data_IF_069804489431
#
_entry.id   IF_069804489431
#
_cell.length_a   1.000
_cell.length_b   1.000
_cell.length_c   1.000
_cell.angle_alpha   90.00
_cell.angle_beta   90.00
_cell.angle_gamma   90.00
#
_symmetry.space_group_name_H-M   'P 1'
#
loop_
_entity.id
_entity.type
_entity.pdbx_description
1 polymer ?
#
# COMPACT_ATOMS: atom_id res chain seq x y z
N UNK A 1 -18.14 14.67 7.38
CA UNK A 1 -18.62 13.32 6.64
C UNK A 1 -19.05 13.75 5.75
N UNK A 2 -18.87 13.34 4.36
CA UNK A 2 -19.11 13.74 3.17
C UNK A 2 -20.10 12.05 2.20
N UNK A 3 -21.32 12.88 2.16
CA UNK A 3 -21.99 11.49 1.43
C UNK A 3 -22.28 11.76 0.13
N UNK A 4 -22.33 11.00 -0.86
CA UNK A 4 -22.59 11.13 -2.03
C UNK A 4 -24.07 10.34 -2.65
N UNK A 5 -25.17 11.42 -2.90
CA UNK A 5 -26.61 10.97 -3.33
C UNK A 5 -26.46 11.45 -4.06
N UNK A 6 -27.08 10.37 -5.58
CA UNK A 6 -27.17 10.52 -6.58
C UNK A 6 -26.41 11.14 -8.15
N UNK A 7 -24.89 10.96 -7.52
CA UNK A 7 -23.64 11.77 -7.70
C UNK A 7 -23.62 12.94 -7.78
N UNK A 8 -24.18 14.04 -6.66
CA UNK A 8 -23.68 14.78 -5.97
C UNK A 8 -23.59 15.11 -3.94
N UNK A 9 -22.44 15.57 -4.25
CA UNK A 9 -21.58 15.81 -2.51
C UNK A 9 -22.43 16.60 -1.48
N UNK A 10 -22.68 16.07 -0.61
CA UNK A 10 -22.81 16.36 0.65
C UNK A 10 -22.32 16.25 1.74
N UNK A 11 -22.47 17.57 2.88
CA UNK A 11 -22.00 17.36 4.27
C UNK A 11 -22.28 17.36 5.09
N UNK A 12 -22.30 15.77 5.74
CA UNK A 12 -22.92 15.52 7.09
C UNK A 12 -22.00 16.26 8.14
N UNK A 13 -22.37 17.35 8.95
CA UNK A 13 -22.08 17.77 10.27
C UNK A 13 -23.12 17.56 11.18
N UNK A 14 -22.42 17.41 12.82
CA UNK A 14 -23.39 17.15 14.06
C UNK A 14 -23.15 18.40 14.46
N UNK A 15 -24.54 19.12 14.73
CA UNK A 15 -24.88 20.44 15.85
C UNK A 15 -24.87 20.08 17.00
N UNK A 16 -24.85 20.65 18.13
CA UNK A 16 -25.48 20.19 19.48
C UNK A 16 -27.00 20.95 19.45
N UNK A 17 -27.32 22.02 18.88
CA UNK A 17 -28.29 22.49 18.47
C UNK A 17 -29.70 22.42 17.28
N UNK A 18 -30.75 22.08 17.50
CA UNK A 18 -31.29 21.91 16.48
C UNK A 18 -32.04 23.41 15.86
N UNK A 19 -31.95 23.37 14.55
CA UNK A 19 -32.02 23.97 14.33
C UNK A 19 -32.71 23.73 12.66
N UNK A 20 -33.11 24.63 11.55
CA UNK A 20 -33.54 24.32 10.81
C UNK A 20 -32.42 24.10 9.60
N UNK A 21 -32.10 23.46 8.54
CA UNK A 21 -31.01 23.22 7.94
C UNK A 21 -31.23 22.96 5.86
N UNK A 22 -30.96 23.78 5.57
CA UNK A 22 -31.21 23.29 4.03
C UNK A 22 -29.75 22.80 3.56
N UNK A 23 -30.45 21.68 2.62
CA UNK A 23 -28.93 21.22 1.52
C UNK A 23 -29.10 21.80 0.63
N UNK A 24 -28.25 22.27 0.57
CA UNK A 24 -27.91 23.23 -0.86
C UNK A 24 -26.31 22.38 -1.46
N UNK A 25 -26.68 22.46 -2.84
CA UNK A 25 -25.45 22.24 -3.90
C UNK A 25 -24.69 23.34 -3.88
N UNK A 26 -22.99 22.78 -3.07
CA UNK A 26 -22.71 23.42 -3.28
C UNK A 26 -22.05 24.73 -4.34
N UNK A 27 -22.02 23.49 -5.59
CA UNK A 27 -22.00 24.26 -7.18
C UNK A 27 -22.73 25.17 -7.10
N UNK A 28 -24.35 25.06 -6.53
CA UNK A 28 -24.85 26.68 -7.13
C UNK A 28 -24.94 27.81 -5.63
N UNK A 29 -24.07 27.76 -4.84
CA UNK A 29 -23.71 29.02 -4.22
C UNK A 29 -22.18 28.94 -4.82
N UNK A 30 -21.48 28.93 -5.77
CA UNK A 30 -20.17 28.87 -5.92
C UNK A 30 -19.50 28.74 -5.01
N UNK A 31 -19.55 27.54 -3.97
CA UNK A 31 -18.24 27.72 -3.07
C UNK A 31 -17.31 26.26 -3.76
N UNK A 32 -16.09 26.71 -3.52
CA UNK A 32 -14.77 25.67 -4.16
C UNK A 32 -14.98 24.55 -3.01
N UNK A 33 -15.68 23.47 -3.62
CA UNK A 33 -15.87 22.20 -2.21
C UNK A 33 -13.56 21.81 -2.46
N UNK A 34 -12.77 22.22 -1.35
CA UNK A 34 -11.81 21.67 -1.05
C UNK A 34 -12.33 20.38 -0.56
N UNK A 35 -11.62 19.22 -1.71
CA UNK A 35 -12.41 17.72 -1.04
C UNK A 35 -11.09 17.56 -0.09
N UNK A 36 -11.46 17.06 1.01
CA UNK A 36 -10.20 16.45 2.45
C UNK A 36 -9.29 15.94 1.55
N UNK A 37 -8.12 16.28 1.04
CA UNK A 37 -6.87 15.80 1.03
C UNK A 37 -6.11 15.15 2.19
N UNK A 38 -6.44 13.52 1.57
CA UNK A 38 -5.81 12.60 2.00
C UNK A 38 -3.91 12.47 2.19
N UNK A 39 -3.71 12.64 3.14
CA UNK A 39 -2.49 12.63 3.53
C UNK A 39 -1.56 11.72 3.27
N UNK A 40 -1.06 10.81 1.89
CA UNK A 40 -0.65 9.87 1.90
C UNK A 40 0.60 9.51 2.42
N UNK A 41 0.96 10.41 3.05
CA UNK A 41 2.78 10.67 3.56
C UNK A 41 2.00 9.74 5.00
N UNK A 42 1.55 10.40 6.08
CA UNK A 42 0.88 10.21 7.18
C UNK A 42 -0.24 8.45 7.05
N UNK A 43 -1.01 8.20 6.14
CA UNK A 43 -1.68 7.21 5.85
C UNK A 43 -0.60 6.15 5.81
N UNK A 44 0.67 6.53 4.79
CA UNK A 44 1.42 4.97 4.48
C UNK A 44 2.30 5.05 5.56
N UNK A 45 2.72 6.02 6.15
CA UNK A 45 3.95 5.80 7.88
C UNK A 45 2.68 4.92 8.94
N UNK A 46 1.50 5.09 8.93
CA UNK A 46 1.04 4.05 9.40
C UNK A 46 0.88 1.94 9.09
N UNK A 47 1.05 2.21 8.01
CA UNK A 47 1.23 1.18 7.02
C UNK A 47 2.16 -0.36 8.24
N UNK A 48 1.58 -1.18 8.63
CA UNK A 48 2.46 -2.49 8.88
C UNK A 48 3.05 -3.40 8.28
N UNK A 49 3.25 -3.61 7.08
CA UNK A 49 2.85 -5.04 6.29
C UNK A 49 3.85 -6.26 7.07
N UNK A 50 3.55 -7.18 7.40
CA UNK A 50 4.42 -8.56 7.44
C UNK A 50 4.40 -9.21 6.49
N UNK A 51 6.03 -9.17 5.55
CA UNK A 51 6.30 -10.25 4.67
C UNK A 51 6.82 -11.66 5.17
N UNK A 52 6.16 -12.68 4.26
CA UNK A 52 6.89 -14.02 4.24
C UNK A 52 7.43 -14.54 2.87
N UNK A 53 8.41 -15.27 2.83
CA UNK A 53 8.86 -16.30 2.29
C UNK A 53 8.51 -17.83 1.97
N UNK A 54 8.28 -18.38 1.34
CA UNK A 54 8.13 -19.83 1.28
C UNK A 54 8.43 -20.02 -0.02
N UNK A 55 8.90 -21.34 0.23
CA UNK A 55 9.37 -22.75 -0.93
C UNK A 55 8.26 -23.12 -1.91
N UNK A 56 8.06 -22.94 -2.95
CA UNK A 56 6.67 -23.25 -3.59
C UNK A 56 6.96 -24.45 -4.93
N UNK A 57 7.90 -24.52 -5.09
CA UNK A 57 8.80 -25.83 -6.10
C UNK A 57 10.30 -25.72 -6.26
N UNK A 58 10.82 -26.50 -6.83
CA UNK A 58 12.51 -26.81 -6.65
C UNK A 58 13.17 -25.59 -6.85
N UNK A 59 12.62 -24.54 -7.42
CA UNK A 59 13.79 -23.54 -7.97
C UNK A 59 12.57 -22.23 -7.77
N UNK A 60 12.00 -22.16 -6.56
CA UNK A 60 10.72 -20.72 -6.82
C UNK A 60 10.58 -20.63 -5.16
N UNK A 61 11.01 -19.37 -4.68
CA UNK A 61 10.65 -18.89 -3.27
C UNK A 61 9.49 -17.68 -3.35
N UNK A 62 8.07 -17.83 -3.32
CA UNK A 62 7.00 -17.12 -3.28
C UNK A 62 7.55 -15.88 -2.23
N UNK A 63 7.35 -14.79 -2.03
CA UNK A 63 7.97 -13.81 -1.15
C UNK A 63 5.96 -13.31 -0.97
N UNK A 64 5.44 -13.38 0.24
CA UNK A 64 3.65 -13.07 0.27
C UNK A 64 3.93 -11.62 0.83
N UNK A 65 3.23 -10.54 0.78
CA UNK A 65 2.83 -9.42 1.85
C UNK A 65 1.49 -9.97 2.50
N UNK A 66 1.73 -9.78 3.71
CA UNK A 66 0.10 -10.32 4.57
C UNK A 66 -0.11 -8.69 5.02
N UNK A 67 -1.03 -7.92 5.08
CA UNK A 67 -1.68 -6.43 5.13
C UNK A 67 -2.78 -7.07 6.48
N UNK A 68 -2.72 -6.93 7.54
CA UNK A 68 -3.97 -6.39 8.57
C UNK A 68 -5.33 -5.98 8.23
N UNK A 69 -5.96 -6.04 9.07
CA UNK A 69 -7.79 -5.23 8.61
C UNK A 69 -7.23 -3.49 8.58
N UNK A 70 -6.22 -3.27 9.19
CA UNK A 70 -5.54 -1.76 9.46
C UNK A 70 -4.86 -1.26 8.19
N UNK A 71 -4.21 -1.89 7.64
CA UNK A 71 -3.31 -2.03 6.42
C UNK A 71 -4.25 -1.62 5.02
N UNK A 72 -5.18 -2.89 5.24
CA UNK A 72 -6.16 -2.46 3.95
C UNK A 72 -7.34 -1.41 4.01
N UNK A 73 -7.70 -1.61 5.24
CA UNK A 73 -8.25 -0.30 5.44
C UNK A 73 -7.98 1.29 5.22
N UNK A 74 -6.37 1.26 5.02
CA UNK A 74 -5.56 2.45 4.43
C UNK A 74 -5.12 2.30 3.31
N UNK A 75 -5.00 1.17 2.99
CA UNK A 75 -4.85 0.74 1.20
C UNK A 75 -6.14 1.46 0.39
N UNK A 76 -7.54 0.95 1.15
CA UNK A 76 -8.26 1.67 0.64
C UNK A 76 -8.44 2.66 0.04
N UNK A 77 -8.71 3.77 1.74
CA UNK A 77 -8.66 4.80 1.44
C UNK A 77 -7.58 5.41 0.48
N UNK A 78 -6.29 5.16 0.62
CA UNK A 78 -5.42 5.87 -0.44
C UNK A 78 -6.07 5.67 -1.96
N UNK A 79 -6.12 4.30 -2.41
CA UNK A 79 -7.19 3.86 -3.59
C UNK A 79 -8.50 5.16 -4.11
N UNK A 80 -8.45 5.01 -3.26
CA UNK A 80 -10.49 5.61 -3.35
C UNK A 80 -10.13 7.25 -3.21
N UNK A 81 -8.68 7.92 -2.58
CA UNK A 81 -8.22 8.89 -3.19
C UNK A 81 -6.99 8.87 -4.36
N UNK A 82 -7.72 8.16 -5.53
CA UNK A 82 -7.14 8.45 -6.59
C UNK A 82 -5.24 7.71 -6.46
N UNK A 83 -4.73 7.58 -5.47
CA UNK A 83 -3.23 6.48 -5.06
C UNK A 83 -3.20 5.34 -5.87
N UNK A 84 -2.18 5.25 -6.42
CA UNK A 84 -1.79 4.00 -6.98
C UNK A 84 -0.66 3.34 -5.73
N UNK A 85 -1.22 2.03 -5.15
CA UNK A 85 -0.53 1.50 -4.53
C UNK A 85 0.15 0.01 -5.35
N UNK A 86 1.21 0.35 -4.87
CA UNK A 86 2.48 -1.04 -5.33
C UNK A 86 3.16 -1.63 -4.56
N UNK A 87 3.60 -2.52 -4.69
CA UNK A 87 4.52 -3.69 -3.46
C UNK A 87 6.06 -3.87 -3.76
N UNK A 88 7.38 -2.87 -3.88
CA UNK A 88 8.55 -3.05 -4.86
C UNK A 88 9.29 -4.06 -3.25
N UNK A 89 9.89 -5.30 -3.77
CA UNK A 89 9.98 -6.73 -3.35
C UNK A 89 12.01 -6.44 -3.34
N UNK A 90 12.69 -6.71 -3.07
CA UNK A 90 14.34 -6.55 -3.17
C UNK A 90 14.48 -8.00 -2.39
N UNK A 91 15.75 -8.15 -2.68
CA UNK A 91 16.67 -9.51 -3.08
C UNK A 91 18.26 -9.22 -2.63
N UNK A 92 18.40 -9.93 -1.93
CA UNK A 92 20.37 -10.02 -1.44
C UNK A 92 20.69 -11.59 -0.95
N UNK A 93 21.80 -11.61 -1.39
CA UNK A 93 22.49 -13.26 -1.08
C UNK A 93 23.12 -12.73 0.38
N UNK A 94 23.35 -11.71 0.94
CA UNK A 94 23.75 -11.34 2.31
C UNK A 94 22.36 -11.18 3.35
N UNK A 95 22.13 -11.40 4.55
CA UNK A 95 20.99 -10.93 5.73
C UNK A 95 21.30 -9.63 5.80
N UNK A 96 22.46 -8.94 5.59
CA UNK A 96 22.45 -7.43 6.16
C UNK A 96 22.19 -6.45 5.13
N UNK A 97 22.99 -7.14 4.37
CA UNK A 97 23.58 -5.93 3.17
C UNK A 97 23.39 -6.04 1.79
N UNK A 98 23.31 -5.63 0.84
CA UNK A 98 23.88 -6.00 -0.68
C UNK A 98 22.08 -5.91 -1.58
N UNK A 99 20.79 -5.49 -0.34
CA UNK A 99 19.51 -5.48 -1.67
C UNK A 99 19.63 -4.76 -2.60
N UNK A 100 18.77 -5.59 -3.73
CA UNK A 100 18.74 -4.85 -5.12
C UNK A 100 17.36 -5.07 -4.85
N UNK A 101 16.90 -4.46 -5.74
CA UNK A 101 15.59 -4.26 -6.29
C UNK A 101 15.50 -5.30 -6.95
N UNK A 102 14.20 -6.33 -6.85
CA UNK A 102 14.10 -6.96 -7.70
C UNK A 102 12.51 -7.12 -9.11
N UNK A 103 11.56 -6.33 -7.98
CA UNK A 103 10.39 -5.90 -9.03
C UNK A 103 9.30 -5.51 -7.85
N UNK A 104 8.65 -4.32 -8.74
CA UNK A 104 7.72 -3.74 -8.30
C UNK A 104 5.98 -4.08 -8.84
N UNK A 105 5.51 -4.60 -7.73
CA UNK A 105 4.11 -5.22 -8.66
C UNK A 105 2.88 -4.61 -7.90
N UNK A 106 1.89 -4.84 -8.50
CA UNK A 106 0.76 -4.02 -8.02
C UNK A 106 -0.19 -5.19 -7.11
N UNK A 107 0.63 -6.35 -7.10
CA UNK A 107 -0.36 -7.44 -5.99
C UNK A 107 0.93 -7.51 -5.04
N UNK A 108 0.40 -8.03 -3.54
CA UNK A 108 0.89 -8.15 -2.64
C UNK A 108 1.91 -9.40 -2.59
N UNK A 109 2.31 -10.06 -3.87
CA UNK A 109 3.06 -11.16 -3.69
C UNK A 109 4.38 -11.25 -5.21
N UNK A 110 5.49 -12.07 -5.13
CA UNK A 110 6.61 -12.14 -6.22
C UNK A 110 6.73 -13.23 -5.21
N UNK A 111 7.18 -14.14 -7.19
CA UNK A 111 7.70 -15.49 -7.54
C UNK A 111 8.95 -14.94 -8.08
N UNK A 112 10.16 -15.26 -6.65
CA UNK A 112 11.63 -15.62 -7.62
C UNK A 112 12.07 -16.55 -8.05
N UNK A 113 12.29 -16.51 -9.43
CA UNK A 113 12.53 -17.74 -10.35
C UNK A 113 14.03 -18.18 -11.12
N UNK A 114 14.28 -16.56 -10.72
CA UNK A 114 16.05 -16.48 -10.72
C UNK A 114 16.93 -17.19 -9.79
N UNK A 115 16.87 -17.97 -9.42
CA UNK A 115 17.63 -18.81 -8.33
C UNK A 115 18.69 -19.33 -9.07
N UNK A 116 19.79 -19.13 -8.26
CA UNK A 116 21.15 -19.79 -8.41
C UNK A 116 21.00 -21.11 -7.33
N UNK A 117 20.80 -22.96 -7.87
CA UNK A 117 21.08 -23.96 -7.06
C UNK A 117 22.08 -23.29 -6.15
N UNK A 118 21.95 -24.12 -4.58
CA UNK A 118 22.59 -23.92 -3.55
C UNK A 118 22.70 -22.12 -2.63
N UNK A 119 21.84 -21.60 -3.74
CA UNK A 119 22.18 -20.35 -3.08
C UNK A 119 21.24 -19.78 -2.14
N UNK A 120 21.29 -19.17 -0.84
CA UNK A 120 20.53 -18.64 -0.28
C UNK A 120 20.23 -17.22 -0.23
N UNK A 121 18.67 -16.68 -0.19
CA UNK A 121 18.04 -15.45 -0.64
C UNK A 121 17.81 -15.12 0.55
N UNK A 122 17.71 -13.94 0.93
CA UNK A 122 17.06 -12.93 1.97
C UNK A 122 16.34 -11.99 1.01
N UNK A 123 14.85 -11.29 1.42
CA UNK A 123 13.73 -10.38 0.91
C UNK A 123 13.76 -9.45 1.64
N UNK A 124 13.56 -8.44 1.32
CA UNK A 124 13.05 -6.90 1.98
C UNK A 124 11.64 -6.79 1.10
N UNK A 125 10.88 -5.92 1.81
CA UNK A 125 9.74 -5.44 1.17
C UNK A 125 9.55 -3.48 1.18
N UNK A 126 8.99 -3.09 0.32
CA UNK A 126 8.00 -1.71 0.82
C UNK A 126 7.02 -1.59 0.14
N UNK A 127 6.22 -0.86 1.08
CA UNK A 127 4.95 -0.38 0.05
C UNK A 127 5.36 1.10 -0.17
N UNK A 128 5.05 1.23 -1.42
CA UNK A 128 4.75 2.38 -2.25
C UNK A 128 3.76 2.92 -2.93
N UNK A 129 3.06 3.89 -2.39
CA UNK A 129 2.54 4.95 -3.17
C UNK A 129 2.20 5.74 -3.93
N UNK A 130 2.10 6.15 -5.15
CA UNK A 130 2.08 7.05 -6.15
C UNK A 130 0.74 7.78 -6.63
N UNK A 131 0.56 8.83 -6.88
CA UNK A 131 0.20 9.64 -7.37
C UNK A 131 -0.60 9.29 -8.80
N UNK A 132 -1.71 10.04 -9.34
CA UNK A 132 -2.28 10.05 -10.75
C UNK A 132 -1.10 10.00 -11.71
N UNK A 133 0.02 10.97 -12.01
CA UNK A 133 1.27 10.74 -12.60
C UNK A 133 1.88 10.25 -12.49
N UNK A 134 1.84 9.24 -12.03
CA UNK A 134 2.75 8.03 -11.33
C UNK A 134 3.95 8.49 -10.83
N UNK A 135 4.18 9.27 -9.98
CA UNK A 135 4.89 10.22 -9.48
C UNK A 135 5.01 9.63 -7.69
N UNK A 136 6.28 8.90 -7.19
CA UNK A 136 6.59 8.61 -6.22
C UNK A 136 6.04 9.23 -4.65
N UNK A 137 4.47 8.95 -4.35
CA UNK A 137 4.33 10.54 -3.35
C UNK A 137 4.46 9.85 -1.91
N UNK A 138 4.98 8.11 -1.77
CA UNK A 138 5.17 8.48 0.02
C UNK A 138 5.79 6.71 -0.05
N UNK A 139 6.64 6.14 0.49
CA UNK A 139 6.70 4.76 0.88
C UNK A 139 6.91 4.36 2.39
N UNK A 140 7.34 3.49 2.70
CA UNK A 140 7.21 2.58 4.26
C UNK A 140 8.63 2.52 3.95
N UNK A 141 9.14 2.44 5.40
CA UNK A 141 10.29 1.62 5.82
C UNK A 141 10.98 0.67 5.12
N UNK A 142 11.99 0.02 4.25
CA UNK A 142 12.10 -1.60 4.48
C UNK A 142 11.85 -2.48 5.59
N UNK A 143 10.86 -3.55 5.17
CA UNK A 143 10.74 -4.61 6.14
C UNK A 143 11.33 -5.61 5.59
N UNK A 144 11.58 -6.44 6.60
CA UNK A 144 12.72 -7.95 5.94
C UNK A 144 11.54 -8.66 6.52
N UNK A 145 11.93 -9.74 5.34
CA UNK A 145 10.69 -10.63 5.08
C UNK A 145 11.67 -11.63 6.44
N UNK A 146 10.17 -12.01 7.32
CA UNK A 146 9.78 -13.34 7.98
C UNK A 146 9.93 -14.67 7.46
N UNK A 147 10.98 -15.63 8.01
CA UNK A 147 10.86 -16.86 7.39
C UNK A 147 12.47 -16.16 5.54
N UNK A 148 12.89 -15.31 5.84
CA UNK A 148 13.76 -14.54 4.08
C UNK A 148 14.60 -15.74 3.79
N UNK A 149 15.13 -16.53 4.60
CA UNK A 149 16.33 -17.50 4.14
C UNK A 149 15.90 -18.83 3.68
N UNK A 150 15.88 -19.11 2.19
CA UNK A 150 15.91 -20.58 1.71
C UNK A 150 17.01 -20.86 0.93
N UNK A 151 17.53 -21.88 1.04
CA UNK A 151 18.45 -22.84 0.68
C UNK A 151 17.82 -23.46 -0.46
N UNK A 152 18.24 -23.58 -1.68
CA UNK A 152 18.09 -24.59 -3.11
C UNK A 152 18.70 -25.56 -2.59
N UNK A 153 17.73 -26.89 -2.12
CA UNK A 153 18.60 -27.85 -2.11
C UNK A 153 17.89 -29.04 -3.21
N UNK A 154 19.40 -29.73 -3.77
CA UNK A 154 18.72 -30.58 -4.62
C UNK A 154 18.03 -31.17 -4.92
#
# INVERSE_FOLDING_TARGET
KVLTIGGKKYYEFTTPHFSTFALVDAEELGLEVEEPQVDAKALTAKLTPIARSAKTAKKNVKVTVSLDKQDKAIIKELKDAGYTVKYRFYRSTKKAAGYKAAVTKKTASYTNTVGKKGMKYFYKIQVRVYDENGKLTAKTALKQCKYASRIWTR
#
